data_IF_667493111206
#
_entry.id   IF_667493111206
#
_cell.length_a   1.000
_cell.length_b   1.000
_cell.length_c   1.000
_cell.angle_alpha   90.00
_cell.angle_beta   90.00
_cell.angle_gamma   90.00
#
_symmetry.space_group_name_H-M   'P 1'
#
loop_
_entity.id
_entity.type
_entity.pdbx_description
1 polymer ?
#
# COMPACT_ATOMS: atom_id res chain seq x y z
N UNK A 1 77.32 29.81 -53.09
CA UNK A 1 77.62 29.40 -51.51
C UNK A 1 76.89 28.25 -50.81
N UNK A 2 76.73 27.30 -50.72
CA UNK A 2 76.33 26.63 -49.29
C UNK A 2 74.92 26.91 -48.92
N UNK A 3 74.17 25.68 -49.62
CA UNK A 3 72.74 25.60 -48.57
C UNK A 3 72.96 24.91 -47.61
N UNK A 4 72.27 25.05 -46.35
CA UNK A 4 72.08 23.62 -45.84
C UNK A 4 70.25 23.13 -45.98
N UNK A 5 70.00 21.69 -45.88
CA UNK A 5 69.24 20.82 -46.00
C UNK A 5 68.56 20.97 -44.75
N UNK A 6 67.28 21.62 -45.04
CA UNK A 6 65.97 21.28 -43.82
C UNK A 6 65.59 20.12 -43.93
N UNK A 7 66.12 18.85 -42.53
CA UNK A 7 65.33 17.78 -42.67
C UNK A 7 64.16 18.18 -41.95
N UNK A 8 62.80 17.65 -42.27
CA UNK A 8 61.61 17.73 -42.09
C UNK A 8 61.43 16.67 -41.72
N UNK A 9 61.53 15.95 -40.50
CA UNK A 9 61.00 15.25 -39.25
C UNK A 9 59.61 15.23 -39.68
N UNK A 10 59.41 13.96 -40.33
CA UNK A 10 57.82 13.38 -40.34
C UNK A 10 57.41 12.80 -38.70
N UNK A 11 56.89 13.75 -37.68
CA UNK A 11 56.48 12.97 -36.37
C UNK A 11 55.31 12.50 -36.90
N UNK A 12 55.42 10.82 -36.78
CA UNK A 12 54.03 10.70 -37.21
C UNK A 12 53.44 10.30 -35.87
N UNK A 13 52.76 11.33 -35.66
CA UNK A 13 52.34 11.31 -33.82
C UNK A 13 50.71 10.41 -34.38
N UNK A 14 50.93 8.97 -33.73
CA UNK A 14 50.31 8.09 -33.64
C UNK A 14 48.96 8.53 -32.63
N UNK A 15 47.71 9.48 -32.54
CA UNK A 15 46.78 9.35 -32.06
C UNK A 15 45.81 8.50 -32.09
N UNK A 16 46.31 6.96 -31.02
CA UNK A 16 45.61 6.37 -30.77
C UNK A 16 44.22 6.85 -30.01
N UNK A 17 42.98 6.93 -30.49
CA UNK A 17 41.71 6.99 -30.27
C UNK A 17 41.66 5.86 -29.32
N UNK A 18 41.50 6.20 -28.10
CA UNK A 18 40.89 5.63 -27.26
C UNK A 18 39.40 5.19 -27.47
N UNK A 19 38.50 5.36 -27.98
CA UNK A 19 37.49 5.04 -28.67
C UNK A 19 36.93 4.13 -26.69
N UNK A 20 36.47 5.29 -25.70
CA UNK A 20 36.17 4.26 -24.92
C UNK A 20 34.86 3.99 -25.00
N UNK A 21 34.31 2.96 -25.46
CA UNK A 21 33.22 2.18 -25.02
C UNK A 21 32.26 2.34 -23.91
N UNK A 22 32.25 3.94 -23.59
CA UNK A 22 31.37 4.00 -22.49
C UNK A 22 29.86 3.16 -22.95
N UNK A 23 30.14 1.98 -23.22
CA UNK A 23 28.57 1.45 -22.84
C UNK A 23 27.95 1.52 -21.53
N UNK A 24 27.17 2.70 -21.71
CA UNK A 24 25.85 2.99 -21.22
C UNK A 24 25.30 1.78 -21.14
N UNK A 25 25.63 0.64 -20.43
CA UNK A 25 24.46 -0.51 -19.93
C UNK A 25 23.25 1.06 -18.85
N UNK A 26 22.59 1.43 -19.78
CA UNK A 26 21.42 2.22 -19.13
C UNK A 26 20.81 0.62 -18.69
N UNK A 27 20.90 -0.49 -17.57
CA UNK A 27 19.97 -0.78 -16.94
C UNK A 27 18.41 0.34 -16.71
N UNK A 28 17.49 -0.39 -17.90
CA UNK A 28 16.62 -0.03 -17.80
C UNK A 28 16.24 -0.93 -16.14
N UNK A 29 16.29 -0.47 -15.08
CA UNK A 29 15.71 -0.82 -14.25
C UNK A 29 13.78 -0.99 -14.34
N UNK A 30 13.90 -2.74 -15.12
CA UNK A 30 12.35 -2.63 -15.59
C UNK A 30 11.95 -2.58 -13.79
N UNK A 31 11.18 -1.46 -13.33
CA UNK A 31 10.41 -1.45 -11.64
C UNK A 31 9.53 -2.63 -12.30
N UNK A 32 9.88 -3.88 -12.34
CA UNK A 32 9.16 -5.11 -11.79
C UNK A 32 8.05 -4.14 -10.28
N UNK A 33 7.02 -3.55 -10.86
CA UNK A 33 5.60 -3.20 -9.98
C UNK A 33 5.23 -4.27 -10.01
N UNK A 34 5.72 -4.69 -8.13
CA UNK A 34 4.53 -5.75 -7.66
C UNK A 34 3.85 -5.18 -7.13
N UNK A 35 2.29 -5.33 -7.73
CA UNK A 35 1.03 -5.50 -7.75
C UNK A 35 0.63 -6.77 -6.66
N UNK A 36 0.23 -6.13 -5.50
CA UNK A 36 -0.26 -7.20 -4.31
C UNK A 36 -1.93 -7.75 -4.96
N UNK A 37 -1.91 -9.40 -4.79
CA UNK A 37 -2.97 -10.24 -4.94
C UNK A 37 -4.28 -9.71 -4.21
N UNK A 38 -5.50 -9.53 -4.88
CA UNK A 38 -6.36 -9.22 -3.82
C UNK A 38 -6.51 -9.75 -2.56
N UNK A 39 -6.18 -10.97 -2.64
CA UNK A 39 -5.90 -12.01 -0.91
C UNK A 39 -5.36 -11.19 -0.09
N UNK A 40 -4.23 -10.80 -0.37
CA UNK A 40 -3.06 -10.32 -0.07
C UNK A 40 -3.64 -8.83 0.64
N UNK A 41 -4.16 -8.05 -0.12
CA UNK A 41 -4.88 -6.75 0.36
C UNK A 41 -5.49 -7.32 1.31
N UNK A 42 -6.79 -7.65 0.79
CA UNK A 42 -7.56 -8.68 2.02
C UNK A 42 -6.75 -9.31 3.61
N UNK A 43 -5.93 -9.57 3.32
CA UNK A 43 -5.52 -10.14 4.35
C UNK A 43 -4.67 -8.89 5.55
N UNK A 44 -4.18 -8.24 4.37
CA UNK A 44 -3.46 -6.60 5.34
C UNK A 44 -4.72 -6.03 5.95
N UNK A 45 -5.97 -5.28 5.23
CA UNK A 45 -6.88 -5.23 6.06
C UNK A 45 -7.48 -6.27 6.92
N UNK A 46 -8.00 -7.52 7.15
CA UNK A 46 -7.90 -8.51 8.15
C UNK A 46 -7.23 -7.58 9.62
N UNK A 47 -5.87 -7.53 9.29
CA UNK A 47 -4.68 -7.92 10.32
C UNK A 47 -5.16 -6.01 10.60
N UNK A 48 -5.21 -5.11 9.72
CA UNK A 48 -5.40 -3.53 10.08
C UNK A 48 -6.50 -3.27 11.18
N UNK A 49 -7.80 -4.18 10.53
CA UNK A 49 -9.10 -3.92 11.17
C UNK A 49 -9.28 -4.64 12.51
N UNK A 50 -8.52 -5.46 13.10
CA UNK A 50 -8.23 -6.21 14.18
C UNK A 50 -7.27 -4.73 15.24
N UNK A 51 -6.44 -4.51 14.72
CA UNK A 51 -5.47 -3.34 15.20
C UNK A 51 -6.20 -2.28 15.56
N UNK A 52 -7.17 -1.87 14.83
CA UNK A 52 -7.64 -0.38 14.77
C UNK A 52 -8.86 -0.60 15.94
N UNK A 53 -9.28 -1.92 16.27
CA UNK A 53 -10.46 -2.14 17.17
C UNK A 53 -9.83 -2.05 18.66
N UNK A 54 -8.21 -2.79 18.39
CA UNK A 54 -7.92 -2.59 19.96
C UNK A 54 -7.26 -1.68 20.05
N UNK A 55 -6.66 -0.25 19.34
CA UNK A 55 -6.27 1.28 19.39
C UNK A 55 -6.90 1.46 19.66
N UNK A 56 -8.84 1.72 19.38
CA UNK A 56 -9.78 2.67 20.20
C UNK A 56 -10.25 1.90 20.98
N UNK A 57 -10.19 0.90 21.23
CA UNK A 57 -10.84 0.25 22.68
C UNK A 57 -9.73 0.98 23.86
N UNK A 58 -8.61 0.85 23.62
CA UNK A 58 -7.35 1.25 24.30
C UNK A 58 -7.18 3.00 24.58
N UNK A 59 -8.40 3.53 23.46
CA UNK A 59 -8.32 5.02 23.44
C UNK A 59 -6.78 5.63 23.39
N UNK A 60 -6.02 4.73 22.31
CA UNK A 60 -5.00 5.03 21.84
C UNK A 60 -5.06 5.53 20.48
N UNK A 61 -5.69 7.26 20.43
CA UNK A 61 -6.61 7.80 19.27
C UNK A 61 -5.28 7.79 17.88
N UNK A 62 -3.99 8.11 18.34
CA UNK A 62 -2.97 8.09 17.16
C UNK A 62 -2.57 6.96 16.76
N UNK A 63 -2.79 5.80 17.20
CA UNK A 63 -2.60 4.39 17.02
C UNK A 63 -3.55 4.28 15.78
N UNK A 64 -5.13 4.58 16.44
CA UNK A 64 -6.23 4.06 15.57
C UNK A 64 -6.29 4.91 14.27
N UNK A 65 -6.15 5.88 14.39
CA UNK A 65 -5.82 6.99 13.12
C UNK A 65 -4.72 6.63 12.21
N UNK A 66 -4.02 6.20 12.93
CA UNK A 66 -2.90 5.25 11.70
C UNK A 66 -3.62 4.23 11.30
N UNK A 67 -4.18 2.97 12.15
CA UNK A 67 -4.93 1.72 11.30
C UNK A 67 -6.44 2.05 10.43
N UNK A 68 -7.00 3.51 10.29
CA UNK A 68 -7.74 3.75 10.13
C UNK A 68 -7.23 4.21 8.13
N UNK A 69 -6.26 4.63 8.64
CA UNK A 69 -5.59 5.28 7.38
C UNK A 69 -4.78 4.30 6.04
N UNK A 70 -4.52 3.19 7.17
CA UNK A 70 -3.60 2.32 6.31
C UNK A 70 -4.73 1.16 5.53
N UNK A 71 -5.96 0.93 6.19
CA UNK A 71 -7.11 0.48 5.67
C UNK A 71 -7.82 1.29 4.37
N UNK A 72 -7.72 2.35 4.48
CA UNK A 72 -8.37 3.51 3.83
C UNK A 72 -7.22 2.94 2.41
N UNK A 73 -6.17 3.09 2.34
CA UNK A 73 -5.07 2.84 1.45
C UNK A 73 -5.52 1.34 1.03
N UNK A 74 -5.31 0.70 1.91
CA UNK A 74 -5.85 -0.89 1.31
C UNK A 74 -6.90 -1.20 0.59
N UNK A 75 -8.10 -0.60 0.91
CA UNK A 75 -8.81 -0.60 -0.20
C UNK A 75 -8.83 0.55 -1.18
N UNK A 76 -7.88 1.80 -1.28
CA UNK A 76 -7.54 2.50 -2.85
C UNK A 76 -7.21 1.38 -3.85
N UNK A 77 -5.80 0.52 -3.07
CA UNK A 77 -4.85 -0.21 -3.59
C UNK A 77 -6.06 -1.54 -4.38
N UNK A 78 -6.86 -2.06 -3.67
CA UNK A 78 -7.58 -2.79 -3.98
C UNK A 78 -8.49 -2.42 -5.40
N UNK A 79 -8.97 -1.06 -5.22
CA UNK A 79 -9.64 -0.60 -6.56
C UNK A 79 -9.09 -0.21 -7.24
N UNK A 80 -7.71 0.15 -7.63
CA UNK A 80 -6.88 0.58 -7.99
C UNK A 80 -6.26 -0.58 -8.85
N UNK A 81 -5.72 -1.50 -8.71
CA UNK A 81 -5.24 -2.40 -8.71
C UNK A 81 -6.41 -3.76 -9.67
N UNK A 82 -7.48 -3.93 -8.58
CA UNK A 82 -8.28 -5.40 -8.87
C UNK A 82 -9.48 -4.16 -9.79
N UNK A 83 -9.76 -4.11 -10.67
CA UNK A 83 -10.92 -3.53 -10.98
C UNK A 83 -11.95 -5.08 -11.16
N UNK A 84 -11.65 -5.91 -11.38
CA UNK A 84 -12.55 -7.15 -11.31
C UNK A 84 -11.20 -8.34 -11.07
N UNK A 85 -12.12 -9.46 -10.36
CA UNK A 85 -11.26 -10.12 -9.87
C UNK A 85 -12.31 -11.68 -9.97
N UNK A 86 -11.44 -12.86 -10.36
CA UNK A 86 -12.30 -14.32 -10.59
C UNK A 86 -13.77 -13.98 -11.15
N UNK A 87 -14.32 -14.76 -10.81
CA UNK A 87 -16.10 -14.85 -10.68
C UNK A 87 -16.53 -13.82 -10.43
N UNK A 88 -16.21 -12.61 -9.74
CA UNK A 88 -16.71 -11.13 -9.06
C UNK A 88 -17.06 -10.56 -10.26
N UNK A 89 -18.60 -10.38 -10.32
CA UNK A 89 -19.04 -9.77 -11.44
C UNK A 89 -19.67 -8.31 -11.54
N UNK A 90 -19.46 -7.72 -10.47
CA UNK A 90 -19.60 -6.38 -9.94
C UNK A 90 -18.15 -5.98 -9.74
N UNK A 91 -17.87 -4.78 -10.45
CA UNK A 91 -16.22 -4.20 -10.33
C UNK A 91 -16.01 -3.76 -8.65
N UNK A 92 -15.04 -3.94 -8.41
CA UNK A 92 -14.27 -4.45 -7.02
C UNK A 92 -14.58 -2.83 -6.25
N UNK A 93 -13.82 -1.77 -7.12
CA UNK A 93 -14.33 -0.14 -6.89
C UNK A 93 -15.75 0.30 -6.25
N UNK A 94 -16.40 -0.48 -7.00
CA UNK A 94 -17.98 0.23 -6.93
C UNK A 94 -17.83 -0.76 -5.74
N UNK A 95 -17.85 -1.95 -5.11
CA UNK A 95 -18.49 -2.79 -3.93
C UNK A 95 -17.22 -2.04 -2.80
N UNK A 96 -16.34 -1.63 -3.04
CA UNK A 96 -15.60 -0.51 -2.20
C UNK A 96 -16.22 0.42 -1.52
N UNK A 97 -16.54 1.31 -3.07
CA UNK A 97 -17.25 2.40 -2.58
C UNK A 97 -18.62 2.30 -1.73
N UNK A 98 -19.77 1.18 -1.85
CA UNK A 98 -20.29 1.07 -1.46
C UNK A 98 -20.54 0.99 -0.15
N UNK A 99 -19.35 0.06 0.21
CA UNK A 99 -19.72 -0.81 1.23
C UNK A 99 -18.72 0.03 2.37
N UNK A 100 -18.15 0.61 1.90
CA UNK A 100 -16.72 1.49 3.05
C UNK A 100 -16.73 2.55 3.29
N UNK A 101 -16.41 2.95 2.44
CA UNK A 101 -16.05 5.01 2.15
C UNK A 101 -16.96 5.58 3.43
N UNK A 102 -18.10 4.85 3.52
CA UNK A 102 -19.38 5.47 4.99
C UNK A 102 -18.90 5.15 6.19
N UNK A 103 -18.70 3.89 6.68
CA UNK A 103 -17.80 3.61 7.71
C UNK A 103 -16.39 3.68 8.16
N UNK A 104 -15.43 4.68 7.05
CA UNK A 104 -14.22 4.71 7.27
C UNK A 104 -14.59 6.05 7.24
N UNK A 105 -15.15 7.05 6.99
CA UNK A 105 -15.20 8.01 7.02
C UNK A 105 -15.71 8.53 8.44
N UNK A 106 -16.92 7.71 9.16
CA UNK A 106 -17.57 7.49 10.39
C UNK A 106 -15.92 7.32 11.37
N UNK A 107 -15.41 6.39 10.94
CA UNK A 107 -14.19 6.01 12.53
C UNK A 107 -13.41 6.97 11.97
N UNK A 108 -13.05 7.43 11.35
CA UNK A 108 -12.26 9.25 11.10
C UNK A 108 -12.93 10.12 11.47
N UNK A 109 -13.52 10.09 12.00
CA UNK A 109 -14.32 11.56 12.27
C UNK A 109 -14.82 11.40 14.11
N UNK A 110 -15.02 9.67 14.41
CA UNK A 110 -14.95 9.29 15.70
C UNK A 110 -13.53 9.70 16.90
N UNK A 111 -12.49 8.90 16.00
CA UNK A 111 -11.18 9.05 16.09
C UNK A 111 -10.95 10.82 16.61
N UNK A 112 -11.19 11.30 15.51
CA UNK A 112 -10.60 13.15 15.69
C UNK A 112 -10.98 13.34 17.13
N UNK A 113 -12.39 12.83 17.10
CA UNK A 113 -13.37 13.58 18.17
C UNK A 113 -12.75 12.70 19.67
N UNK A 114 -12.39 11.74 19.63
CA UNK A 114 -11.83 10.60 20.60
C UNK A 114 -13.57 10.38 21.09
N UNK A 115 -14.25 9.62 20.34
CA UNK A 115 -15.74 9.52 20.61
C UNK A 115 -15.34 8.07 20.87
N UNK A 116 -15.07 7.52 22.17
CA UNK A 116 -15.14 5.97 22.22
C UNK A 116 -16.40 5.53 21.35
N UNK A 117 -17.57 5.54 22.09
CA UNK A 117 -18.84 5.30 21.63
C UNK A 117 -19.30 5.53 19.99
N UNK A 118 -19.23 6.72 19.34
CA UNK A 118 -19.29 6.60 18.13
C UNK A 118 -18.47 5.76 17.50
N UNK A 119 -16.85 5.43 17.68
CA UNK A 119 -15.73 4.65 17.26
C UNK A 119 -16.44 3.14 17.42
N UNK A 120 -16.79 2.97 18.48
CA UNK A 120 -17.33 1.69 18.80
C UNK A 120 -18.43 1.00 17.41
N UNK A 121 -19.37 2.01 17.71
CA UNK A 121 -20.61 2.09 16.36
C UNK A 121 -20.19 2.01 15.45
N UNK A 122 -19.19 2.76 14.28
CA UNK A 122 -18.60 3.05 13.44
C UNK A 122 -17.42 1.57 13.17
N UNK A 123 -17.14 1.18 14.14
CA UNK A 123 -16.86 -0.42 13.92
C UNK A 123 -17.07 -1.25 13.47
N UNK A 124 -18.42 -1.50 13.82
CA UNK A 124 -19.36 -2.23 13.97
C UNK A 124 -20.04 -2.03 12.58
N UNK A 125 -19.99 -0.79 11.78
CA UNK A 125 -20.87 -0.64 10.76
C UNK A 125 -19.45 -0.78 9.42
N UNK A 126 -18.16 -0.56 9.52
CA UNK A 126 -17.27 -1.48 8.96
C UNK A 126 -17.32 -2.63 8.79
N UNK A 127 -17.45 -3.12 10.01
CA UNK A 127 -17.38 -4.94 10.05
C UNK A 127 -18.32 -5.45 9.46
N UNK A 128 -19.76 -4.56 9.46
CA UNK A 128 -20.57 -5.05 8.81
C UNK A 128 -20.69 -5.04 6.80
N UNK A 129 -19.99 -3.72 6.90
CA UNK A 129 -19.48 -3.72 5.30
C UNK A 129 -18.33 -4.36 4.33
N UNK A 130 -17.59 -5.45 5.12
CA UNK A 130 -16.59 -6.12 4.79
C UNK A 130 -17.96 -7.73 4.57
N UNK A 131 -18.21 -7.59 5.76
CA UNK A 131 -19.11 -8.94 5.46
C UNK A 131 -20.23 -9.12 3.97
N UNK A 132 -21.04 -7.67 4.09
CA UNK A 132 -22.09 -7.17 2.98
C UNK A 132 -20.91 -7.28 1.59
N UNK A 133 -19.77 -7.06 1.46
CA UNK A 133 -19.25 -7.47 0.17
C UNK A 133 -18.57 -8.90 -0.19
N UNK A 134 -18.30 -9.74 1.19
CA UNK A 134 -18.14 -10.73 1.08
C UNK A 134 -19.30 -11.54 0.51
N UNK A 135 -20.46 -11.01 0.89
CA UNK A 135 -21.68 -11.93 0.73
C UNK A 135 -22.13 -11.52 -0.92
N UNK A 136 -21.73 -10.24 -1.40
CA UNK A 136 -22.32 -9.83 -2.90
C UNK A 136 -21.51 -10.66 -3.54
N UNK A 137 -19.71 -11.14 -3.55
CA UNK A 137 -19.09 -11.53 -4.22
C UNK A 137 -18.89 -13.32 -3.55
N UNK A 138 -20.10 -13.38 -3.40
CA UNK A 138 -19.65 -15.36 -2.89
C UNK A 138 -18.80 -15.48 -2.20
N UNK A 139 -18.28 -14.84 -1.57
CA UNK A 139 -17.28 -15.59 -0.44
C UNK A 139 -17.72 -15.04 0.76
N UNK A 140 -18.71 -14.74 1.41
CA UNK A 140 -19.55 -15.11 2.66
C UNK A 140 -18.85 -16.15 3.40
N UNK A 141 -18.37 -16.91 2.91
CA UNK A 141 -17.56 -17.98 4.25
C UNK A 141 -16.82 -17.83 4.87
N UNK A 142 -15.47 -16.24 4.20
CA UNK A 142 -14.85 -15.38 4.49
C UNK A 142 -15.37 -14.47 5.91
N UNK A 143 -15.73 -14.93 7.02
CA UNK A 143 -16.59 -13.94 7.79
C UNK A 143 -15.49 -12.94 8.50
N UNK A 144 -15.73 -11.82 8.77
CA UNK A 144 -15.10 -11.21 9.37
C UNK A 144 -15.96 -10.62 10.58
N UNK A 145 -15.15 -10.93 11.79
CA UNK A 145 -16.07 -10.36 13.03
C UNK A 145 -15.42 -9.24 14.14
N UNK A 146 -15.82 -8.77 15.15
CA UNK A 146 -14.76 -7.99 15.96
C UNK A 146 -14.17 -9.40 16.60
N UNK A 147 -12.93 -8.30 17.19
CA UNK A 147 -12.02 -9.39 17.37
C UNK A 147 -12.24 -9.48 19.03
N UNK A 148 -11.90 -10.44 19.68
CA UNK A 148 -12.22 -10.95 21.05
C UNK A 148 -11.04 -10.81 21.88
N UNK A 149 -9.68 -11.04 21.29
CA UNK A 149 -8.52 -11.38 22.28
C UNK A 149 -7.17 -10.53 21.55
N UNK A 150 -6.57 -9.96 22.17
CA UNK A 150 -5.59 -9.45 21.02
C UNK A 150 -4.49 -10.86 20.76
N UNK A 151 -3.77 -10.80 19.54
CA UNK A 151 -3.38 -12.00 18.73
C UNK A 151 -1.54 -11.65 18.53
N UNK A 152 -1.51 -10.02 18.52
CA UNK A 152 -0.66 -9.49 18.40
C UNK A 152 0.70 -9.16 19.60
N UNK A 153 1.20 -9.93 19.75
CA UNK A 153 1.96 -10.29 20.73
C UNK A 153 3.01 -9.78 21.03
N UNK A 154 3.32 -9.00 19.55
CA UNK A 154 4.68 -7.94 19.98
C UNK A 154 4.30 -6.58 19.75
N UNK A 155 2.79 -5.80 20.07
CA UNK A 155 2.04 -4.92 19.78
C UNK A 155 1.44 -4.59 21.22
N UNK A 156 1.75 -3.36 21.44
CA UNK A 156 1.13 -2.81 22.77
C UNK A 156 0.01 -1.72 21.86
N UNK A 157 -1.09 -1.89 22.76
CA UNK A 157 -2.31 -0.58 21.97
C UNK A 157 -2.39 0.70 23.24
N UNK A 158 -1.76 -0.14 24.37
CA UNK A 158 -1.85 1.25 25.41
C UNK A 158 -1.26 2.23 24.79
N UNK A 159 -1.91 4.05 25.61
CA UNK A 159 -1.04 4.95 25.37
C UNK A 159 0.09 5.11 26.14
N UNK A 160 1.90 5.01 25.51
CA UNK A 160 2.56 5.14 26.67
C UNK A 160 2.33 6.30 27.61
N UNK A 161 2.83 6.29 28.69
CA UNK A 161 2.68 7.15 29.82
C UNK A 161 4.54 7.68 29.92
#
# INVERSE_FOLDING_TARGET
>A
MKSPFFRFGLALGITILLAACAGHHQYAQEHNHYTPGLGEIMAQSADRHAKLWFAGQAQNWDLAAYEVDELHEGFEDAAKYHRTHKQIKQLIPELIAQNMFQPLAGLEQAIKEKDLQAFTKNYDNLTAGCNACHQATEFGFNRVIQPNFNPFANQAFGTSN
#
